data_IF_288324859739
#
_entry.id   IF_288324859739
#
_cell.length_a   1.000
_cell.length_b   1.000
_cell.length_c   1.000
_cell.angle_alpha   90.00
_cell.angle_beta   90.00
_cell.angle_gamma   90.00
#
_symmetry.space_group_name_H-M   'P 1'
#
loop_
_entity.id
_entity.type
_entity.pdbx_description
1 polymer ?
#
# COMPACT_ATOMS: atom_id res chain seq x y z
N UNK A 1 0.33 -2.88 2.24
CA UNK A 1 -1.02 -2.12 2.67
C UNK A 1 -0.79 -0.45 1.68
N UNK A 2 -0.26 -0.02 1.85
CA UNK A 2 -0.10 1.51 1.22
C UNK A 2 -0.57 1.43 0.03
N UNK A 3 0.53 0.82 -0.83
CA UNK A 3 0.54 1.14 -2.48
C UNK A 3 -0.61 0.23 -2.42
N UNK A 4 -1.49 -0.82 -2.09
CA UNK A 4 -2.73 -1.24 -3.00
C UNK A 4 -3.94 -0.24 -2.18
N UNK A 5 -3.80 0.67 -1.50
CA UNK A 5 -4.79 1.32 -0.43
C UNK A 5 -4.71 2.47 -1.96
N UNK A 6 -3.98 3.15 -1.62
CA UNK A 6 -3.35 4.38 -2.88
C UNK A 6 -3.82 3.90 -4.06
N UNK A 7 -3.41 2.77 -4.66
CA UNK A 7 -3.87 2.18 -5.86
C UNK A 7 -5.56 1.99 -6.32
N UNK A 8 -6.24 1.52 -5.16
CA UNK A 8 -7.78 1.23 -4.90
C UNK A 8 -8.39 2.76 -4.92
N UNK A 9 -8.02 4.21 -4.84
CA UNK A 9 -8.05 5.50 -4.84
C UNK A 9 -8.01 6.04 -6.23
N UNK A 10 -6.44 6.10 -6.44
CA UNK A 10 -6.34 6.29 -7.62
C UNK A 10 -6.94 6.17 -8.66
N UNK A 11 -7.16 4.36 -9.12
CA UNK A 11 -7.57 3.82 -9.82
C UNK A 11 -9.60 3.61 -9.97
N UNK A 12 -10.13 3.89 -8.85
CA UNK A 12 -11.31 3.57 -8.64
C UNK A 12 -12.51 4.38 -9.99
N UNK A 13 -11.55 5.09 -10.49
CA UNK A 13 -12.23 5.40 -12.25
C UNK A 13 -11.18 5.43 -12.71
N UNK A 14 -11.25 5.26 -14.36
CA UNK A 14 -9.99 5.51 -15.47
C UNK A 14 -9.45 6.75 -15.24
N UNK A 15 -8.27 6.96 -15.08
CA UNK A 15 -7.89 8.54 -15.40
C UNK A 15 -8.20 8.46 -17.13
N UNK A 16 -8.12 10.28 -17.28
CA UNK A 16 -8.34 10.50 -18.63
C UNK A 16 -7.30 10.97 -19.17
N UNK A 17 -5.55 10.97 -18.69
CA UNK A 17 -4.48 11.31 -19.16
C UNK A 17 -3.60 11.62 -18.08
N UNK A 18 -2.27 11.50 -18.51
CA UNK A 18 -1.18 10.77 -17.80
C UNK A 18 -1.07 12.27 -16.63
N UNK A 19 -1.34 13.69 -16.39
CA UNK A 19 -1.32 14.50 -15.64
C UNK A 19 -2.99 14.40 -14.63
N UNK A 20 -4.06 13.70 -15.00
CA UNK A 20 -5.05 13.67 -14.42
C UNK A 20 -4.64 12.38 -13.34
N UNK A 21 -3.40 11.50 -13.87
CA UNK A 21 -3.06 10.07 -12.89
C UNK A 21 -1.98 10.96 -11.86
N UNK A 22 -1.43 11.63 -12.51
CA UNK A 22 0.00 12.30 -11.60
C UNK A 22 -0.53 13.12 -10.92
N UNK A 23 -1.94 14.24 -10.68
CA UNK A 23 -2.75 14.51 -9.90
C UNK A 23 -3.05 14.20 -8.60
N UNK A 24 -3.94 12.37 -9.32
CA UNK A 24 -4.87 11.66 -7.86
C UNK A 24 -3.89 11.29 -7.15
N UNK A 25 -2.32 11.11 -8.04
CA UNK A 25 -1.54 10.02 -7.05
C UNK A 25 -1.12 11.22 -5.80
N UNK A 26 -0.53 12.80 -6.14
CA UNK A 26 -0.31 13.83 -5.29
C UNK A 26 -1.25 13.97 -4.43
N UNK A 27 -2.95 14.19 -4.49
CA UNK A 27 -4.10 14.57 -3.67
C UNK A 27 -4.06 13.11 -2.65
N UNK A 28 -4.01 11.70 -3.38
CA UNK A 28 -4.15 11.08 -2.41
C UNK A 28 -3.19 10.69 -1.42
N UNK A 29 -1.92 11.04 -2.05
CA UNK A 29 -0.60 11.05 -0.98
C UNK A 29 -0.85 12.43 -0.08
N UNK A 30 -1.29 13.36 -0.44
CA UNK A 30 -1.30 14.41 0.51
C UNK A 30 -2.58 14.09 1.99
N UNK A 31 -3.85 12.91 1.54
CA UNK A 31 -4.49 12.35 2.48
C UNK A 31 -3.96 11.15 3.37
N UNK A 32 -2.52 11.09 3.42
CA UNK A 32 -2.26 9.95 4.30
C UNK A 32 -1.79 10.42 5.22
N UNK A 33 -2.77 9.84 6.19
CA UNK A 33 -2.77 10.44 7.99
C UNK A 33 -1.74 9.48 8.60
N UNK A 34 -1.59 10.01 9.86
CA UNK A 34 0.09 9.64 10.92
C UNK A 34 -0.93 7.69 11.02
N UNK A 35 -2.23 7.68 11.20
CA UNK A 35 -2.38 6.02 11.51
C UNK A 35 -2.21 5.30 10.42
N UNK A 36 -2.66 5.59 8.88
CA UNK A 36 -1.96 5.04 7.96
C UNK A 36 -0.53 4.77 7.87
N UNK A 37 0.02 5.46 8.48
CA UNK A 37 1.83 4.87 8.46
C UNK A 37 1.68 3.93 9.53
N UNK A 38 1.19 4.59 10.65
CA UNK A 38 1.69 3.40 11.80
C UNK A 38 0.93 1.68 11.26
N UNK A 39 -0.20 1.86 10.75
CA UNK A 39 -0.43 0.44 10.06
C UNK A 39 0.20 0.12 8.72
N UNK A 40 1.30 0.61 7.95
CA UNK A 40 2.24 0.61 7.17
C UNK A 40 3.43 -0.10 7.99
N UNK A 41 3.80 0.53 9.52
CA UNK A 41 5.00 -0.04 10.28
C UNK A 41 4.36 -1.41 10.52
N UNK A 42 3.39 -1.42 11.23
CA UNK A 42 2.50 -2.88 11.76
C UNK A 42 2.26 -3.82 10.67
N UNK A 43 2.07 -3.41 9.88
CA UNK A 43 1.81 -4.40 8.82
C UNK A 43 3.50 -4.97 7.78
N UNK A 44 4.85 -3.85 8.18
CA UNK A 44 6.12 -4.22 7.90
C UNK A 44 6.44 -5.84 8.75
N UNK A 45 6.34 -5.63 10.13
CA UNK A 45 6.49 -6.08 11.05
C UNK A 45 5.97 -7.46 10.97
N UNK A 46 4.61 -7.56 10.68
CA UNK A 46 3.90 -8.78 10.49
C UNK A 46 4.14 -9.62 9.15
N UNK A 47 4.70 -9.10 8.55
CA UNK A 47 5.53 -9.73 7.35
C UNK A 47 6.38 -10.17 7.72
N UNK A 48 8.15 -9.25 8.33
CA UNK A 48 8.96 -10.23 9.17
C UNK A 48 8.49 -10.87 9.95
N UNK A 49 7.64 -11.14 10.62
CA UNK A 49 7.28 -12.45 11.38
C UNK A 49 7.03 -13.36 10.61
N UNK A 50 6.30 -13.57 9.76
CA UNK A 50 5.73 -14.49 8.46
C UNK A 50 6.99 -14.58 7.56
N UNK A 51 7.79 -13.87 7.05
CA UNK A 51 9.02 -13.89 6.59
C UNK A 51 10.08 -15.58 7.54
N UNK A 52 10.02 -15.29 8.86
CA UNK A 52 11.08 -16.10 9.58
C UNK A 52 10.29 -17.11 9.90
N UNK A 53 8.91 -17.40 9.75
CA UNK A 53 8.31 -18.52 9.73
C UNK A 53 8.21 -19.47 8.25
N UNK A 54 8.14 -19.11 7.79
CA UNK A 54 8.55 -19.79 6.49
C UNK A 54 10.16 -19.74 5.76
N UNK A 55 11.11 -19.52 6.62
CA UNK A 55 12.13 -19.59 6.79
C UNK A 55 13.03 -18.64 5.57
N UNK A 56 12.48 -17.56 5.74
CA UNK A 56 13.02 -16.90 4.27
C UNK A 56 12.57 -16.91 3.05
N UNK A 57 11.74 -17.73 2.35
CA UNK A 57 11.02 -18.37 1.88
C UNK A 57 9.16 -16.82 1.21
N UNK A 58 9.14 -16.73 0.18
CA UNK A 58 8.05 -16.55 -0.07
C UNK A 58 6.24 -17.14 0.57
N UNK A 59 5.76 -16.32 1.56
CA UNK A 59 4.94 -16.18 2.17
C UNK A 59 3.69 -15.69 1.72
N UNK A 60 3.56 -15.38 0.89
CA UNK A 60 2.28 -14.48 0.45
C UNK A 60 0.93 -15.99 0.54
N UNK A 61 1.13 -16.82 0.16
CA UNK A 61 0.06 -17.70 0.49
C UNK A 61 -0.36 -17.96 2.12
N UNK A 62 0.64 -17.42 2.99
CA UNK A 62 0.43 -17.74 4.50
C UNK A 62 -0.22 -16.44 5.03
N UNK A 63 -0.59 -15.07 3.97
CA UNK A 63 -1.33 -14.22 4.21
C UNK A 63 -2.27 -13.56 3.71
#
# INVERSE_FOLDING_TARGET
>A
FLWGHLKSKIYETQPASLEDLRQRIVNECHKITPQMLQNVRQRFEQNLYYCMEAGGQHFEHLL
#
